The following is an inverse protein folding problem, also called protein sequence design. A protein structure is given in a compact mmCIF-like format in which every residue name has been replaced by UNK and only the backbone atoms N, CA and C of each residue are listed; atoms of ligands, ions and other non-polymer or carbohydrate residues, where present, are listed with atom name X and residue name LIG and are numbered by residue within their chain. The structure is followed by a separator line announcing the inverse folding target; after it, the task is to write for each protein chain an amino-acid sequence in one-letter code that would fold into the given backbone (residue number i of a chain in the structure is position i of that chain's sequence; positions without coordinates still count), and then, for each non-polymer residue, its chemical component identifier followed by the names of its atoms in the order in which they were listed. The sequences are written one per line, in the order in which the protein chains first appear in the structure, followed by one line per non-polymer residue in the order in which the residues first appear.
data_IF_691460132391
#
_entry.id   IF_691460132391
#
_cell.length_a   1.000
_cell.length_b   1.000
_cell.length_c   1.000
_cell.angle_alpha   90.00
_cell.angle_beta   90.00
_cell.angle_gamma   90.00
#
_symmetry.space_group_name_H-M   'P 1'
#
loop_
_entity.id
_entity.type
_entity.pdbx_description
1 polymer ?
#
# COMPACT_ATOMS: atom_id res chain seq x y z
N UNK A 1 34.55 -11.42 -36.61
CA UNK A 1 33.96 -11.79 -35.02
C UNK A 1 33.37 -10.92 -35.04
N UNK A 2 31.94 -11.63 -35.03
CA UNK A 2 30.68 -10.86 -34.58
C UNK A 2 30.35 -10.55 -33.40
N UNK A 3 30.25 -9.22 -32.73
CA UNK A 3 30.00 -9.05 -31.80
C UNK A 3 28.32 -8.37 -31.58
N UNK A 4 27.60 -9.82 -31.04
CA UNK A 4 26.04 -9.51 -31.06
C UNK A 4 25.95 -8.35 -29.77
N UNK A 5 25.34 -7.33 -29.84
CA UNK A 5 25.27 -6.43 -29.08
C UNK A 5 24.33 -6.91 -28.18
N UNK A 6 24.18 -7.19 -26.63
CA UNK A 6 23.41 -7.81 -25.83
C UNK A 6 22.20 -6.44 -25.14
N UNK A 7 20.84 -6.81 -26.04
CA UNK A 7 20.13 -5.89 -25.53
C UNK A 7 19.46 -5.94 -23.99
N UNK A 8 20.03 -4.96 -23.06
CA UNK A 8 19.43 -4.96 -21.77
C UNK A 8 17.99 -5.53 -22.20
N UNK A 9 17.32 -6.70 -21.51
CA UNK A 9 15.74 -6.36 -21.32
C UNK A 9 15.69 -5.20 -20.48
N UNK A 10 14.53 -4.26 -20.59
CA UNK A 10 14.18 -3.37 -19.75
C UNK A 10 12.85 -4.05 -19.05
N UNK A 11 13.12 -5.26 -18.04
CA UNK A 11 12.07 -5.51 -17.39
C UNK A 11 11.63 -4.41 -16.61
N UNK A 12 10.27 -3.94 -17.20
CA UNK A 12 9.42 -2.62 -16.65
C UNK A 12 9.85 -3.17 -15.09
N UNK A 13 10.18 -2.35 -14.31
CA UNK A 13 10.25 -2.66 -12.69
C UNK A 13 8.42 -2.02 -12.25
N UNK A 14 8.05 -3.16 -11.97
CA UNK A 14 6.42 -3.63 -11.57
C UNK A 14 6.66 -2.49 -10.42
N UNK A 15 6.37 -1.40 -10.45
CA UNK A 15 6.75 -0.22 -9.51
C UNK A 15 6.04 -0.87 -8.11
N UNK A 16 6.26 -0.84 -7.08
CA UNK A 16 5.65 -1.73 -5.77
C UNK A 16 4.16 -1.06 -5.58
N UNK A 17 3.18 -1.72 -5.62
CA UNK A 17 1.48 -0.99 -6.00
C UNK A 17 1.18 -1.44 -4.75
N UNK A 18 1.14 -0.30 -3.70
CA UNK A 18 0.22 -0.22 -2.48
C UNK A 18 -1.45 -0.97 -2.37
N UNK A 19 -1.63 -0.84 -3.42
CA UNK A 19 -3.08 -1.25 -3.49
C UNK A 19 -3.60 -2.73 -3.24
N UNK A 20 -4.20 -2.97 -2.17
CA UNK A 20 -4.96 -4.09 -1.94
C UNK A 20 -5.45 -4.29 0.09
N UNK A 21 -5.55 -5.60 0.07
CA UNK A 21 -5.35 -5.24 1.71
C UNK A 21 -4.62 -5.67 2.50
N UNK A 22 -4.55 -4.85 3.33
CA UNK A 22 -3.09 -5.27 4.49
C UNK A 22 -3.29 -5.58 5.89
N UNK A 23 -3.48 -6.39 6.80
CA UNK A 23 -3.70 -6.79 7.93
C UNK A 23 -2.41 -6.35 8.95
N UNK A 24 -2.60 -5.68 9.78
CA UNK A 24 -1.06 -5.17 10.66
C UNK A 24 -2.12 -4.89 12.25
N UNK A 25 -1.41 -4.44 13.26
CA UNK A 25 -1.68 -3.73 14.63
C UNK A 25 -0.75 -2.40 14.76
N UNK A 26 -1.34 -1.47 15.56
CA UNK A 26 -0.96 -0.48 16.18
C UNK A 26 -0.41 -0.81 17.17
N UNK A 27 0.95 -0.53 17.72
CA UNK A 27 1.29 -1.03 19.00
C UNK A 27 0.70 0.42 19.79
N UNK A 28 -0.11 0.34 21.05
CA UNK A 28 -0.55 1.24 22.02
C UNK A 28 0.07 1.10 23.39
N UNK A 29 1.02 1.52 23.99
CA UNK A 29 1.76 1.25 25.05
C UNK A 29 1.69 -0.10 25.19
N UNK A 30 2.35 -0.47 24.32
CA UNK A 30 2.56 -2.55 24.44
C UNK A 30 1.24 -3.17 24.04
N UNK A 31 0.34 -2.73 23.98
CA UNK A 31 -0.60 -3.21 23.67
C UNK A 31 -0.74 -3.74 21.77
N UNK A 32 -1.15 -4.47 21.63
CA UNK A 32 -1.47 -4.63 19.92
C UNK A 32 -2.97 -4.49 19.84
N UNK A 33 -3.15 -3.40 19.14
CA UNK A 33 -4.53 -2.80 18.17
C UNK A 33 -4.73 -3.66 16.57
N UNK A 34 -5.31 -4.72 16.79
CA UNK A 34 -5.45 -5.33 14.80
C UNK A 34 -5.91 -4.12 14.44
N UNK A 35 -5.62 -4.06 13.10
CA UNK A 35 -6.43 -3.25 11.89
C UNK A 35 -6.17 -3.91 10.68
N UNK A 36 -7.23 -3.78 9.98
CA UNK A 36 -7.18 -4.18 8.52
C UNK A 36 -7.23 -2.78 7.85
N UNK A 37 -6.52 -2.63 6.77
CA UNK A 37 -5.94 -1.48 5.78
C UNK A 37 -6.81 -1.93 4.62
N UNK A 38 -7.06 -1.29 3.77
CA UNK A 38 -7.86 -1.69 2.07
C UNK A 38 -7.85 -0.24 1.38
N UNK A 39 -6.81 -0.68 0.32
CA UNK A 39 -6.17 1.03 -0.17
C UNK A 39 -6.75 0.42 -1.59
N UNK A 40 -6.61 1.61 -2.57
CA UNK A 40 -7.06 1.42 -4.04
C UNK A 40 -6.32 2.76 -4.76
N UNK A 41 -5.70 2.75 -5.94
CA UNK A 41 -5.46 3.49 -6.32
C UNK A 41 -6.82 4.30 -7.83
N UNK A 42 -7.40 5.80 -7.68
CA UNK A 42 -8.03 5.51 -9.02
C UNK A 42 -7.50 6.11 -9.81
N UNK A 43 -8.54 6.09 -11.12
CA UNK A 43 -8.05 6.81 -12.36
C UNK A 43 -6.51 7.71 -12.40
N UNK A 44 -7.35 8.43 -11.47
CA UNK A 44 -6.53 9.97 -11.39
C UNK A 44 -5.31 9.80 -10.88
N UNK A 45 -4.81 8.79 -10.59
CA UNK A 45 -3.49 8.04 -9.92
C UNK A 45 -3.74 9.01 -8.47
N UNK A 46 -4.76 9.49 -7.69
CA UNK A 46 -5.00 9.56 -6.37
C UNK A 46 -5.19 8.81 -5.60
N UNK A 47 -4.91 8.19 -4.24
CA UNK A 47 -5.29 7.31 -3.71
C UNK A 47 -6.44 7.44 -2.80
N UNK A 48 -7.29 6.10 -2.11
CA UNK A 48 -8.40 6.12 -1.71
C UNK A 48 -8.22 4.69 -0.55
N UNK A 49 -8.68 4.62 0.29
CA UNK A 49 -8.99 3.73 1.32
C UNK A 49 -9.79 3.42 2.72
N UNK A 50 -9.47 2.59 3.12
CA UNK A 50 -10.36 2.22 4.55
C UNK A 50 -9.75 1.78 5.35
N UNK A 51 -10.04 1.70 6.92
CA UNK A 51 -9.67 1.23 7.78
C UNK A 51 -10.64 0.11 8.61
N UNK A 52 -10.40 -0.80 9.14
CA UNK A 52 -11.19 -1.56 10.03
C UNK A 52 -10.64 -1.59 11.21
N UNK A 53 -11.18 -1.74 12.38
CA UNK A 53 -10.49 -1.57 13.84
C UNK A 53 -11.68 -2.60 15.01
N UNK A 54 -11.47 -3.80 14.62
CA UNK A 54 -12.71 -5.15 15.17
C UNK A 54 -12.51 -4.66 16.42
N UNK A 55 -11.51 -4.51 17.36
CA UNK A 55 -12.08 -4.65 18.90
C UNK A 55 -12.64 -2.84 19.24
N UNK A 56 -12.30 -2.36 18.19
CA UNK A 56 -13.23 -0.86 18.55
C UNK A 56 -14.84 -1.04 18.32
N UNK A 57 -15.05 -1.95 17.55
CA UNK A 57 -16.24 -2.28 16.35
C UNK A 57 -16.02 -1.12 15.01
N UNK A 58 -15.43 -0.56 14.91
CA UNK A 58 -14.81 0.33 13.46
C UNK A 58 -14.87 0.08 12.47
N UNK A 59 -15.20 0.00 11.83
CA UNK A 59 -15.57 -0.47 10.42
C UNK A 59 -15.65 0.29 8.86
N UNK A 60 -15.01 0.19 7.89
CA UNK A 60 -15.09 0.48 6.63
C UNK A 60 -14.78 2.52 7.37
N UNK A 61 -13.81 2.82 7.78
CA UNK A 61 -13.78 4.24 8.37
C UNK A 61 -12.62 4.62 7.33
N UNK A 62 -13.11 6.07 6.93
CA UNK A 62 -12.32 6.35 5.22
C UNK A 62 -11.08 6.80 5.83
N UNK A 63 -9.94 6.31 5.21
CA UNK A 63 -8.41 6.64 5.44
C UNK A 63 -8.26 8.47 4.51
N UNK A 64 -7.68 9.49 5.35
CA UNK A 64 -7.33 11.28 4.41
C UNK A 64 -6.23 11.15 3.88
N UNK A 65 -5.80 11.83 3.49
CA UNK A 65 -4.28 12.61 3.08
C UNK A 65 -3.66 11.06 2.84
N UNK A 66 -3.80 10.28 2.32
CA UNK A 66 -3.45 8.79 1.60
C UNK A 66 -2.03 9.37 0.88
N UNK A 67 -0.77 9.02 0.97
CA UNK A 67 0.28 9.06 0.36
C UNK A 67 1.10 8.15 0.14
N UNK A 68 1.67 7.55 -1.11
CA UNK A 68 2.34 6.41 -1.43
C UNK A 68 3.96 6.71 -1.69
N UNK A 69 5.15 6.64 -0.93
CA UNK A 69 6.37 7.07 -1.96
C UNK A 69 6.76 5.48 -2.01
N UNK A 70 6.90 5.20 -3.01
CA UNK A 70 7.77 3.85 -3.13
C UNK A 70 7.08 2.53 -2.26
N UNK A 71 7.68 2.28 -1.10
CA UNK A 71 7.53 1.11 -0.10
C UNK A 71 6.48 1.53 1.26
N UNK A 72 6.62 3.15 0.91
CA UNK A 72 6.08 3.55 2.65
C UNK A 72 4.20 4.30 1.49
N UNK A 73 3.81 3.91 2.93
CA UNK A 73 1.82 4.72 3.26
C UNK A 73 1.74 5.29 4.21
N UNK A 74 1.34 6.14 4.05
CA UNK A 74 0.67 7.30 5.50
C UNK A 74 -0.40 8.05 5.51
N UNK A 75 -1.12 8.13 6.01
CA UNK A 75 -2.39 8.85 6.30
C UNK A 75 -2.49 9.40 7.52
#
# INVERSE_FOLDING_TARGET
MLILPWSPANLAQNQPDAAGRWEGAINIQGTKLGVNVGLSRKADNTWTGKIDIPAQGAKDLPLANITVEGAAVSF
#
